data_IF_360555229820
#
_entry.id   IF_360555229820
#
_cell.length_a   1.000
_cell.length_b   1.000
_cell.length_c   1.000
_cell.angle_alpha   90.00
_cell.angle_beta   90.00
_cell.angle_gamma   90.00
#
_symmetry.space_group_name_H-M   'P 1'
#
loop_
_entity.id
_entity.type
_entity.pdbx_description
1 polymer ?
#
# COMPACT_ATOMS: atom_id res chain seq x y z
N UNK A 1 25.17 -2.84 -11.77
CA UNK A 1 25.09 -2.18 -10.61
C UNK A 1 24.88 -2.22 -9.56
N UNK A 2 25.17 -1.91 -8.36
CA UNK A 2 24.90 -1.86 -7.14
C UNK A 2 24.51 -0.72 -6.68
N UNK A 3 23.74 -0.64 -6.03
CA UNK A 3 23.19 0.94 -5.61
C UNK A 3 24.22 1.09 -4.34
N UNK A 4 24.72 2.46 -4.40
CA UNK A 4 25.83 3.13 -3.36
C UNK A 4 24.94 3.45 -2.31
N UNK A 5 24.45 2.48 -1.33
CA UNK A 5 23.25 2.73 -0.37
C UNK A 5 24.51 3.27 0.82
N UNK A 6 23.72 4.18 2.51
CA UNK A 6 24.61 4.73 3.42
C UNK A 6 24.69 3.13 4.45
N UNK A 7 26.01 3.01 5.20
CA UNK A 7 26.17 1.69 6.14
C UNK A 7 25.02 1.22 6.89
N UNK A 8 24.18 2.42 7.32
CA UNK A 8 23.00 2.38 8.49
C UNK A 8 21.61 1.87 7.77
N UNK A 9 21.39 1.96 6.30
CA UNK A 9 20.59 1.52 5.18
C UNK A 9 20.90 0.41 4.93
N UNK A 10 22.21 -0.12 4.22
CA UNK A 10 22.59 -1.35 4.00
C UNK A 10 22.42 -2.80 5.41
N UNK A 11 22.89 -2.05 6.95
CA UNK A 11 22.33 -2.66 7.64
C UNK A 11 21.30 -3.50 8.23
N UNK A 12 19.97 -2.25 8.23
CA UNK A 12 18.67 -2.49 8.35
C UNK A 12 18.12 -3.13 6.96
N UNK A 13 18.42 -3.27 5.96
CA UNK A 13 18.15 -3.98 4.80
C UNK A 13 18.16 -5.61 5.36
N UNK A 14 19.82 -5.53 5.42
CA UNK A 14 20.60 -7.43 5.59
C UNK A 14 19.43 -7.87 7.08
N UNK A 15 19.65 -7.10 7.95
CA UNK A 15 19.08 -7.55 9.24
C UNK A 15 17.92 -7.78 9.02
N UNK A 16 16.81 -7.51 7.84
CA UNK A 16 15.05 -7.47 7.95
C UNK A 16 15.24 -9.16 6.76
N UNK A 17 16.42 -8.61 5.79
CA UNK A 17 15.71 -10.08 5.02
C UNK A 17 16.58 -11.16 5.67
N UNK A 18 17.37 -11.00 6.45
CA UNK A 18 17.23 -12.19 7.30
C UNK A 18 16.90 -12.50 8.27
N UNK A 19 15.99 -12.14 9.00
CA UNK A 19 14.57 -12.08 9.92
C UNK A 19 13.55 -12.95 8.91
N UNK A 20 13.26 -12.13 7.88
CA UNK A 20 12.24 -12.39 6.95
C UNK A 20 12.75 -14.09 6.69
N UNK A 21 13.82 -14.14 6.34
CA UNK A 21 14.56 -15.64 5.61
C UNK A 21 14.35 -16.42 6.50
N UNK A 22 14.68 -16.14 8.19
CA UNK A 22 14.56 -17.23 9.64
C UNK A 22 12.73 -17.38 9.75
N UNK A 23 11.99 -16.69 9.26
CA UNK A 23 10.73 -17.28 9.45
C UNK A 23 10.53 -18.00 8.48
N UNK A 24 10.72 -18.09 7.67
CA UNK A 24 10.43 -19.22 6.57
C UNK A 24 10.75 -20.37 6.45
N UNK A 25 10.31 -21.59 6.68
CA UNK A 25 10.32 -23.12 6.31
C UNK A 25 10.89 -23.70 5.37
N UNK A 26 11.74 -24.40 4.98
CA UNK A 26 11.43 -25.43 4.18
C UNK A 26 10.13 -25.95 3.17
N UNK A 27 9.47 -25.70 4.23
CA UNK A 27 8.06 -26.62 3.22
C UNK A 27 6.87 -25.42 2.67
N UNK A 28 7.64 -24.30 3.09
CA UNK A 28 6.44 -23.00 2.28
C UNK A 28 5.92 -22.44 3.36
N UNK A 29 5.69 -22.87 4.77
CA UNK A 29 5.29 -21.93 5.88
C UNK A 29 6.23 -21.14 6.88
N UNK A 30 5.14 -20.44 7.10
CA UNK A 30 5.93 -19.05 7.89
C UNK A 30 5.77 -19.04 9.61
N UNK A 31 6.70 -19.16 10.20
CA UNK A 31 6.89 -18.97 11.92
C UNK A 31 6.39 -17.38 11.98
N UNK A 32 4.84 -17.59 11.83
CA UNK A 32 4.33 -16.18 12.60
C UNK A 32 5.01 -15.62 14.28
N UNK A 33 4.63 -16.51 15.45
CA UNK A 33 5.40 -16.16 16.15
C UNK A 33 6.75 -15.60 16.30
N UNK A 34 7.43 -16.66 15.44
CA UNK A 34 8.43 -16.14 15.41
C UNK A 34 8.95 -14.61 14.83
N UNK A 35 8.47 -14.61 13.37
CA UNK A 35 8.18 -12.96 13.27
C UNK A 35 7.41 -11.92 13.80
N UNK A 36 6.12 -12.40 14.61
CA UNK A 36 5.88 -11.50 15.22
C UNK A 36 6.59 -10.86 16.46
N UNK A 37 7.50 -11.79 17.13
CA UNK A 37 8.93 -11.01 18.39
C UNK A 37 9.70 -10.35 17.33
N UNK A 38 10.19 -10.45 15.89
CA UNK A 38 11.01 -9.50 15.10
C UNK A 38 10.26 -8.33 14.80
N UNK A 39 8.94 -8.33 14.52
CA UNK A 39 8.33 -7.30 14.01
C UNK A 39 8.07 -6.72 14.96
N UNK A 40 8.64 -5.04 15.09
CA UNK A 40 8.44 -4.41 16.52
C UNK A 40 6.89 -3.71 15.88
N UNK A 41 6.03 -4.06 17.10
CA UNK A 41 4.56 -3.07 16.95
C UNK A 41 4.59 -2.23 17.88
N UNK A 42 3.67 -1.50 17.00
CA UNK A 42 3.17 0.35 18.05
C UNK A 42 1.79 -0.14 18.26
N UNK A 43 1.53 0.12 19.68
CA UNK A 43 0.40 0.16 20.35
C UNK A 43 -0.24 1.72 20.17
N UNK A 44 -1.34 1.44 19.42
CA UNK A 44 -2.47 2.69 19.41
C UNK A 44 -3.53 2.46 20.49
N UNK A 45 -4.17 3.64 21.09
CA UNK A 45 -4.19 4.82 20.17
C UNK A 45 -2.86 5.50 20.78
N UNK A 46 -2.36 6.08 19.98
CA UNK A 46 -1.03 7.22 20.44
C UNK A 46 -1.41 8.49 19.56
N UNK A 47 -0.51 9.59 19.69
CA UNK A 47 -0.49 11.06 18.89
C UNK A 47 1.48 10.92 18.72
N UNK A 48 1.88 11.57 17.56
CA UNK A 48 3.18 10.89 17.15
C UNK A 48 3.72 12.57 16.50
N UNK A 49 4.29 13.02 17.23
CA UNK A 49 5.27 14.85 15.86
C UNK A 49 5.81 14.06 14.76
N UNK A 50 5.41 14.33 13.61
CA UNK A 50 6.17 14.14 12.66
C UNK A 50 6.17 15.72 11.78
N UNK A 51 7.39 15.92 11.05
CA UNK A 51 7.60 17.42 10.46
C UNK A 51 7.19 18.53 11.71
N UNK A 52 7.01 19.04 13.05
CA UNK A 52 6.06 19.70 13.49
C UNK A 52 4.71 19.33 13.50
N UNK A 53 4.41 18.44 12.95
CA UNK A 53 2.46 17.93 13.10
C UNK A 53 2.39 17.06 14.13
N UNK A 54 1.41 17.01 14.74
CA UNK A 54 1.11 16.04 16.05
C UNK A 54 -0.12 15.39 15.10
N UNK A 55 0.25 13.98 14.92
CA UNK A 55 -0.57 12.72 14.09
C UNK A 55 -0.94 11.70 15.30
N UNK A 56 -2.37 11.69 15.29
CA UNK A 56 -2.80 10.79 16.07
C UNK A 56 -3.23 9.37 15.63
N UNK A 57 -3.44 8.27 16.04
CA UNK A 57 -3.14 6.95 15.44
C UNK A 57 -4.95 6.19 16.28
N UNK A 58 -5.39 5.40 15.80
CA UNK A 58 -6.28 4.71 16.39
C UNK A 58 -6.81 3.28 15.67
N UNK A 59 -7.11 2.38 16.26
CA UNK A 59 -7.58 1.20 15.50
C UNK A 59 -9.10 0.94 15.30
N UNK A 60 -9.41 0.48 14.26
CA UNK A 60 -10.93 0.47 14.10
C UNK A 60 -11.20 -1.31 13.53
N UNK A 61 -11.96 -1.62 14.43
CA UNK A 61 -12.60 -2.60 13.68
C UNK A 61 -13.22 -3.04 12.59
N UNK A 62 -13.63 -4.09 12.04
CA UNK A 62 -14.23 -3.78 11.01
C UNK A 62 -14.98 -5.18 10.66
N UNK A 63 -14.57 -6.18 11.20
CA UNK A 63 -14.75 -7.76 11.01
C UNK A 63 -14.20 -8.90 12.05
N UNK A 64 -14.04 -8.35 13.64
CA UNK A 64 -13.81 -9.49 14.27
C UNK A 64 -13.14 -10.76 14.18
N UNK A 65 -14.50 -11.63 12.98
CA UNK A 65 -14.14 -12.63 13.03
C UNK A 65 -12.54 -13.46 12.30
N UNK A 66 -12.84 -12.21 11.56
CA UNK A 66 -11.23 -12.49 10.65
C UNK A 66 -9.82 -11.37 10.74
N UNK A 67 -9.95 -11.03 12.14
CA UNK A 67 -9.18 -10.51 12.86
C UNK A 67 -8.92 -8.56 11.67
N UNK A 68 -9.78 -8.38 11.00
CA UNK A 68 -10.01 -7.60 10.05
C UNK A 68 -10.30 -6.19 10.92
N UNK A 69 -9.40 -5.23 11.02
CA UNK A 69 -9.32 -3.78 11.02
C UNK A 69 -8.49 -3.07 10.04
N UNK A 70 -8.60 -1.68 10.49
CA UNK A 70 -7.44 -0.66 10.01
C UNK A 70 -7.35 0.15 10.97
N UNK A 71 -6.04 0.91 10.98
CA UNK A 71 -5.23 1.76 12.15
C UNK A 71 -6.00 3.17 10.64
N UNK A 72 -6.35 4.32 11.41
CA UNK A 72 -6.81 5.26 11.34
C UNK A 72 -5.52 6.32 11.53
N UNK A 73 -4.77 7.65 10.79
CA UNK A 73 -4.27 8.48 11.04
C UNK A 73 -4.74 9.66 10.86
N UNK A 74 -4.59 10.41 11.72
CA UNK A 74 -5.50 11.62 11.48
C UNK A 74 -4.35 13.18 12.03
N UNK A 75 -4.09 14.01 11.05
CA UNK A 75 -2.63 14.86 11.28
C UNK A 75 -3.68 15.84 12.15
N UNK A 76 -3.28 16.75 13.40
CA UNK A 76 -3.30 17.75 13.48
C UNK A 76 -2.67 19.02 13.08
N UNK A 77 -3.31 19.71 11.84
CA UNK A 77 -2.41 20.62 11.16
C UNK A 77 -3.54 21.81 11.70
N UNK A 78 -2.51 23.08 12.00
CA UNK A 78 -3.04 24.41 12.55
C UNK A 78 -4.18 25.08 11.42
N UNK A 79 -4.30 24.37 10.35
CA UNK A 79 -4.87 24.77 9.24
C UNK A 79 -6.63 25.35 9.95
N UNK A 80 -7.27 26.41 9.20
CA UNK A 80 -8.61 26.73 9.46
C UNK A 80 -9.12 25.61 9.30
N UNK A 81 -10.72 25.66 10.25
CA UNK A 81 -11.31 24.52 10.38
C UNK A 81 -12.28 24.43 9.53
N UNK A 82 -12.09 24.82 8.33
CA UNK A 82 -12.74 24.47 7.25
C UNK A 82 -12.03 24.08 6.32
N UNK A 83 -10.66 23.50 6.24
CA UNK A 83 -9.73 22.50 5.48
C UNK A 83 -10.31 21.12 5.46
N UNK A 84 -10.52 20.40 4.16
CA UNK A 84 -10.78 19.14 4.26
C UNK A 84 -9.64 18.55 3.71
N UNK A 85 -9.68 17.32 4.54
CA UNK A 85 -8.12 16.50 4.28
C UNK A 85 -8.75 15.11 3.22
N UNK A 86 -7.91 15.05 2.15
CA UNK A 86 -8.40 13.79 1.32
C UNK A 86 -8.23 12.46 2.13
N UNK A 87 -8.88 11.85 2.03
CA UNK A 87 -8.72 10.22 2.35
C UNK A 87 -7.60 9.21 1.66
N UNK A 88 -7.04 8.52 2.27
CA UNK A 88 -5.88 8.13 1.66
C UNK A 88 -6.43 6.52 2.38
N UNK A 89 -6.64 5.52 1.45
CA UNK A 89 -7.04 3.57 1.93
C UNK A 89 -6.00 3.28 1.68
N UNK A 90 -4.98 2.60 2.72
CA UNK A 90 -3.40 2.06 1.78
C UNK A 90 -3.21 0.80 2.60
N UNK A 91 -2.50 0.26 2.19
CA UNK A 91 -2.39 -1.81 1.70
C UNK A 91 -0.70 -1.53 1.95
N UNK A 92 -0.39 -2.01 3.28
CA UNK A 92 1.02 -2.46 3.04
C UNK A 92 1.60 -3.44 2.50
N UNK A 93 3.18 -2.98 2.33
CA UNK A 93 3.93 -4.34 1.52
C UNK A 93 4.38 -5.14 2.09
N UNK A 94 5.31 -6.31 2.26
CA UNK A 94 5.55 -7.38 2.62
C UNK A 94 5.47 -8.94 2.03
N UNK A 95 5.37 -8.76 0.54
CA UNK A 95 4.73 -10.30 -0.46
C UNK A 95 3.82 -11.00 0.24
N UNK A 96 2.47 -10.03 0.34
CA UNK A 96 1.13 -10.55 1.16
C UNK A 96 1.86 -11.70 2.30
N UNK A 97 2.87 -11.54 2.72
CA UNK A 97 3.14 -12.53 3.96
C UNK A 97 3.67 -11.87 5.31
N UNK A 98 4.13 -10.57 5.62
CA UNK A 98 4.73 -9.94 6.26
C UNK A 98 4.16 -8.22 6.92
N UNK A 99 4.19 -7.95 8.29
CA UNK A 99 4.26 -6.77 8.60
C UNK A 99 2.42 -6.70 8.51
N UNK A 100 1.84 -5.56 9.15
CA UNK A 100 0.66 -4.90 9.35
C UNK A 100 0.73 -3.41 9.42
N UNK A 101 -0.37 -2.43 9.79
CA UNK A 101 -0.46 -1.47 9.81
C UNK A 101 0.22 -1.00 11.25
N UNK A 102 0.34 -2.21 12.38
CA UNK A 102 0.91 -2.01 13.32
C UNK A 102 2.48 -1.69 13.59
N UNK A 103 3.16 -2.45 12.43
CA UNK A 103 4.34 -2.53 12.28
C UNK A 103 5.20 -1.12 12.27
N UNK A 104 6.14 -0.99 12.92
CA UNK A 104 6.82 0.31 13.32
C UNK A 104 7.23 1.14 11.84
N UNK A 105 7.92 0.57 10.90
CA UNK A 105 8.13 0.54 9.77
C UNK A 105 6.82 1.53 8.80
N UNK A 106 5.64 0.72 8.88
CA UNK A 106 4.24 1.33 8.16
C UNK A 106 3.43 1.92 8.72
N UNK A 107 3.18 1.47 10.39
CA UNK A 107 2.93 2.86 11.10
C UNK A 107 3.90 4.25 11.03
N UNK A 108 4.79 4.48 11.34
CA UNK A 108 5.96 5.20 10.92
C UNK A 108 5.74 6.11 9.26
N UNK A 109 5.64 4.70 8.30
CA UNK A 109 5.27 5.58 6.84
C UNK A 109 3.77 6.48 7.10
N UNK A 110 3.32 6.36 7.62
CA UNK A 110 1.50 6.53 7.90
C UNK A 110 1.31 7.97 8.17
N UNK A 111 2.26 7.69 9.14
CA UNK A 111 2.59 9.05 10.26
C UNK A 111 3.08 10.00 9.42
N UNK A 112 4.15 9.55 8.87
CA UNK A 112 4.97 10.59 8.00
C UNK A 112 4.64 11.20 6.83
N UNK A 113 3.16 10.58 5.82
CA UNK A 113 2.88 10.36 4.76
C UNK A 113 1.54 11.65 5.26
N UNK A 114 0.82 11.60 6.49
CA UNK A 114 -0.56 12.31 6.98
C UNK A 114 0.14 13.28 7.15
N UNK A 115 0.93 14.17 8.19
CA UNK A 115 2.06 15.36 8.45
C UNK A 115 2.38 15.81 7.26
N UNK A 116 3.12 15.34 6.58
CA UNK A 116 3.46 15.74 4.94
C UNK A 116 3.06 16.15 4.15
N UNK A 117 1.68 15.58 3.97
CA UNK A 117 0.63 15.47 2.93
C UNK A 117 -0.84 15.36 3.87
N UNK A 118 -1.47 16.42 4.37
CA UNK A 118 -2.26 16.91 5.40
C UNK A 118 -3.77 15.86 5.10
N UNK A 119 -3.81 14.49 5.51
CA UNK A 119 -4.33 13.52 4.54
C UNK A 119 -4.97 12.52 5.66
N UNK A 120 -6.37 12.01 5.73
CA UNK A 120 -6.73 11.05 6.57
C UNK A 120 -6.21 9.52 6.24
N UNK A 121 -5.54 8.67 6.90
CA UNK A 121 -4.75 7.72 6.38
C UNK A 121 -5.73 6.31 7.16
N UNK A 122 -6.41 5.49 6.08
CA UNK A 122 -7.03 4.67 6.25
C UNK A 122 -6.38 3.10 6.26
N UNK A 123 -5.17 2.96 7.21
CA UNK A 123 -4.10 1.46 6.79
C UNK A 123 -4.69 -0.10 7.26
N UNK A 124 -5.03 -0.67 5.99
CA UNK A 124 -5.89 -1.84 6.48
C UNK A 124 -4.91 -2.92 7.09
N UNK A 125 -5.62 -3.70 7.84
CA UNK A 125 -4.71 -5.28 7.97
C UNK A 125 -5.73 -6.04 7.31
N UNK A 126 -4.90 -6.65 5.87
CA UNK A 126 -5.66 -7.52 5.29
C UNK A 126 -4.76 -8.91 6.05
N UNK A 127 -5.65 -10.11 6.15
CA UNK A 127 -5.28 -11.58 5.95
C UNK A 127 -4.07 -11.85 5.16
N UNK A 128 -2.98 -12.77 5.82
CA UNK A 128 -1.65 -12.80 5.10
C UNK A 128 -1.51 -14.19 4.84
N UNK A 129 -0.96 -14.61 3.73
CA UNK A 129 -0.39 -15.69 3.06
C UNK A 129 0.88 -16.56 3.77
N UNK A 130 0.95 -17.43 4.43
CA UNK A 130 0.17 -18.97 3.26
C UNK A 130 -0.87 -19.46 3.85
N UNK A 131 -1.43 -19.00 5.38
CA UNK A 131 -2.48 -19.45 6.13
C UNK A 131 -4.19 -18.57 4.95
N UNK A 132 -3.65 -17.21 4.93
CA UNK A 132 -5.19 -17.05 4.20
C UNK A 132 -4.56 -16.56 2.34
N UNK A 133 -4.67 -17.44 2.04
CA UNK A 133 -4.35 -17.45 0.55
C UNK A 133 -5.38 -16.41 -0.13
N UNK A 134 -4.87 -16.05 -1.54
CA UNK A 134 -5.83 -15.58 -2.74
C UNK A 134 -7.19 -16.41 -2.61
N UNK A 135 -8.58 -15.59 -2.36
CA UNK A 135 -8.66 -13.95 -2.75
C UNK A 135 -8.68 -12.96 -1.69
N UNK A 136 -8.03 -13.54 -0.33
CA UNK A 136 -8.46 -13.20 1.57
C UNK A 136 -8.05 -11.70 0.75
N UNK A 137 -6.58 -11.31 1.09
CA UNK A 137 -6.33 -9.80 0.98
C UNK A 137 -7.20 -8.70 0.37
N UNK A 138 -7.54 -9.27 -0.82
CA UNK A 138 -8.04 -8.21 -2.00
C UNK A 138 -10.13 -7.97 -1.34
N UNK A 139 -10.44 -9.36 -0.80
CA UNK A 139 -11.65 -9.34 0.11
C UNK A 139 -11.58 -8.66 1.10
N UNK A 140 -10.60 -8.25 2.19
CA UNK A 140 -10.25 -7.97 3.20
C UNK A 140 -10.30 -6.07 2.77
N UNK A 141 -9.55 -6.08 1.41
CA UNK A 141 -9.46 -4.58 1.11
C UNK A 141 -10.77 -3.71 0.49
N UNK A 142 -11.28 -4.91 0.02
CA UNK A 142 -12.95 -4.14 -0.21
C UNK A 142 -13.69 -4.20 0.83
N UNK A 143 -13.66 -5.28 1.34
CA UNK A 143 -15.13 -5.45 2.64
C UNK A 143 -14.96 -4.02 3.50
N UNK A 144 -13.12 -3.74 3.45
CA UNK A 144 -13.14 -2.06 4.40
C UNK A 144 -13.61 -1.40 3.62
N UNK A 145 -13.57 -1.12 2.92
CA UNK A 145 -14.55 -0.01 1.84
C UNK A 145 -15.43 0.31 1.81
N UNK A 146 -16.15 -0.90 1.58
CA UNK A 146 -17.97 -1.42 2.12
C UNK A 146 -18.46 -1.29 3.66
N UNK A 147 -17.38 -1.52 4.83
CA UNK A 147 -17.87 -0.98 5.69
C UNK A 147 -17.68 0.37 6.14
N UNK A 148 -16.83 0.95 5.52
CA UNK A 148 -16.56 2.28 5.91
C UNK A 148 -17.76 3.34 5.56
N UNK A 149 -18.43 3.19 4.11
CA UNK A 149 -19.43 3.04 3.20
C UNK A 149 -20.77 2.86 4.16
N UNK A 150 -21.00 1.91 4.81
CA UNK A 150 -21.96 0.84 5.38
C UNK A 150 -22.05 1.67 6.98
N UNK A 151 -21.19 2.18 7.08
CA UNK A 151 -20.99 2.95 8.27
C UNK A 151 -21.27 4.51 7.99
N UNK A 152 -21.81 4.78 7.35
CA UNK A 152 -22.41 6.29 6.74
C UNK A 152 -21.07 7.25 6.75
N UNK A 153 -20.37 6.61 6.36
CA UNK A 153 -18.12 7.37 6.77
C UNK A 153 -18.44 7.89 8.32
N UNK A 154 -19.15 7.51 9.55
CA UNK A 154 -18.96 8.07 10.86
C UNK A 154 -17.77 7.38 11.98
N UNK A 155 -17.25 6.39 10.67
CA UNK A 155 -15.35 6.35 11.56
C UNK A 155 -14.58 7.00 10.60
N UNK A 156 -14.60 7.81 9.98
CA UNK A 156 -13.86 8.67 9.38
C UNK A 156 -13.79 10.12 10.37
N UNK A 157 -12.94 11.12 10.86
CA UNK A 157 -12.87 12.43 11.13
C UNK A 157 -14.07 13.27 9.94
N UNK A 158 -14.73 14.07 10.66
CA UNK A 158 -15.88 15.00 10.25
C UNK A 158 -14.88 15.62 9.08
N UNK A 159 -13.72 16.00 9.00
CA UNK A 159 -13.11 16.83 8.42
C UNK A 159 -12.27 15.74 6.91
N UNK A 160 -12.34 14.79 6.54
CA UNK A 160 -12.52 13.81 5.82
C UNK A 160 -13.28 14.29 4.54
N UNK A 161 -12.32 14.57 3.33
CA UNK A 161 -12.96 15.03 1.88
C UNK A 161 -13.36 13.73 1.37
N UNK A 162 -14.65 13.65 1.29
CA UNK A 162 -14.70 12.35 0.39
C UNK A 162 -14.91 12.31 -0.94
N UNK A 163 -14.63 13.51 -1.88
CA UNK A 163 -14.81 13.94 -3.00
C UNK A 163 -12.88 13.29 -3.34
N UNK A 164 -12.01 13.48 -2.66
CA UNK A 164 -10.89 13.23 -2.57
C UNK A 164 -10.37 11.76 -1.86
N UNK A 165 -10.90 10.68 -2.71
CA UNK A 165 -10.22 9.27 -2.05
C UNK A 165 -8.96 8.89 -3.02
N UNK A 166 -8.10 8.08 -2.34
CA UNK A 166 -6.83 7.79 -3.20
C UNK A 166 -6.90 6.24 -2.53
N UNK A 167 -6.63 5.26 -3.76
CA UNK A 167 -6.54 4.26 -3.29
C UNK A 167 -4.95 3.67 -3.30
N UNK A 168 -3.89 3.32 -2.24
CA UNK A 168 -2.65 3.52 -2.38
C UNK A 168 -2.01 2.48 -1.79
N UNK A 169 -0.86 1.58 -2.05
CA UNK A 169 -0.49 0.46 -1.55
C UNK A 169 1.04 0.27 -1.61
N UNK A 170 2.31 -0.23 -1.40
CA UNK A 170 3.37 -0.83 -1.66
C UNK A 170 4.15 -1.90 -2.03
N UNK A 171 4.43 -2.63 -2.75
CA UNK A 171 4.85 -4.01 -3.20
C UNK A 171 3.97 -4.57 -3.41
N UNK A 172 3.68 -5.80 -2.59
CA UNK A 172 2.38 -6.15 -2.74
C UNK A 172 0.95 -5.84 -1.93
N UNK A 173 1.26 -4.34 -1.54
CA UNK A 173 -0.05 -3.66 -0.97
C UNK A 173 -0.33 -2.59 -2.69
N UNK A 174 0.24 -2.97 -3.34
CA UNK A 174 0.05 -1.81 -4.87
C UNK A 174 -0.49 -2.83 -5.69
N UNK A 175 -0.35 -4.20 -5.14
CA UNK A 175 -0.96 -5.09 -6.24
C UNK A 175 -2.33 -5.38 -5.49
N UNK A 176 -2.81 -5.19 -4.09
CA UNK A 176 -3.98 -5.45 -3.67
C UNK A 176 -4.49 -3.92 -3.63
N UNK A 177 -4.19 -2.65 -4.04
CA UNK A 177 -4.34 -1.14 -4.25
C UNK A 177 -5.41 -1.50 -5.97
N UNK A 178 -4.31 -2.02 -6.61
CA UNK A 178 -4.84 -2.15 -8.04
C UNK A 178 -6.31 -3.19 -8.19
N UNK A 179 -6.47 -4.15 -7.20
CA UNK A 179 -7.39 -5.01 -7.39
C UNK A 179 -8.82 -5.01 -6.76
N UNK A 180 -8.57 -4.02 -5.47
CA UNK A 180 -9.80 -3.34 -4.80
C UNK A 180 -10.23 -2.29 -5.50
N UNK A 181 -9.22 -0.94 -6.43
CA UNK A 181 -10.08 -0.20 -6.92
C UNK A 181 -10.46 -0.89 -8.43
N UNK A 182 -9.99 -1.76 -8.63
CA UNK A 182 -10.75 -2.01 -10.29
C UNK A 182 -12.23 -3.10 -9.56
N UNK A 183 -12.04 -3.68 -8.62
CA UNK A 183 -13.26 -3.84 -7.97
C UNK A 183 -14.68 -3.30 -8.11
N UNK A 184 -13.96 -1.87 -6.86
CA UNK A 184 -14.51 -0.87 -6.65
C UNK A 184 -15.43 0.12 -7.92
N UNK A 185 -14.76 0.12 -8.70
CA UNK A 185 -15.31 0.68 -10.40
C UNK A 185 -15.88 -0.47 -11.10
N UNK A 186 -16.04 -1.64 -10.95
CA UNK A 186 -17.38 -2.23 -11.73
C UNK A 186 -17.92 -3.60 -10.65
N UNK A 187 -18.10 -3.31 -9.38
CA UNK A 187 -19.16 -4.30 -8.73
C UNK A 187 -19.50 -5.53 -8.91
N UNK A 188 -18.84 -6.36 -9.56
CA UNK A 188 -18.84 -7.50 -10.33
C UNK A 188 -17.51 -8.78 -10.72
N UNK A 189 -16.93 -9.40 -9.48
CA UNK A 189 -16.40 -10.59 -9.73
C UNK A 189 -14.48 -10.22 -10.36
N UNK A 190 -14.26 -10.81 -9.12
CA UNK A 190 -12.56 -11.04 -9.31
C UNK A 190 -12.32 -12.61 -9.39
N UNK A 191 -11.75 -13.32 -10.25
CA UNK A 191 -11.62 -14.84 -10.45
C UNK A 191 -10.51 -15.35 -9.81
N UNK A 192 -10.81 -16.35 -9.31
CA UNK A 192 -9.52 -17.11 -8.63
C UNK A 192 -8.34 -17.49 -9.12
N UNK A 193 -7.25 -17.55 -8.38
CA UNK A 193 -5.72 -17.99 -8.80
C UNK A 193 -6.21 -19.45 -9.06
N UNK A 194 -6.10 -20.19 -9.80
CA UNK A 194 -6.34 -21.75 -10.36
C UNK A 194 -4.72 -22.47 -9.15
N UNK A 195 -5.28 -23.52 -8.42
CA UNK A 195 -4.22 -24.50 -8.23
C UNK A 195 -2.78 -24.48 -9.16
N UNK A 196 -1.40 -24.69 -8.52
CA UNK A 196 -0.35 -24.28 -9.56
C UNK A 196 -0.10 -22.85 -10.59
N UNK A 197 -0.53 -21.71 -10.63
CA UNK A 197 -0.90 -20.14 -10.59
C UNK A 197 0.79 -19.48 -10.11
N UNK A 198 1.55 -19.33 -10.78
CA UNK A 198 2.83 -18.77 -10.67
C UNK A 198 2.57 -17.19 -10.95
N UNK A 199 4.18 -16.31 -10.51
CA UNK A 199 4.26 -14.63 -10.21
C UNK A 199 3.22 -14.87 -12.09
N UNK A 200 3.22 -15.00 -13.34
CA UNK A 200 2.65 -14.94 -14.18
C UNK A 200 1.01 -14.54 -14.09
N UNK A 201 0.35 -15.51 -13.47
CA UNK A 201 -0.80 -14.79 -13.15
C UNK A 201 -1.90 -13.53 -13.44
N UNK A 202 -2.67 -13.65 -13.85
CA UNK A 202 -3.26 -12.13 -13.54
C UNK A 202 -3.70 -11.89 -12.25
N UNK A 203 -3.81 -11.98 -11.51
CA UNK A 203 -3.69 -11.58 -10.38
C UNK A 203 -2.26 -10.93 -9.40
N UNK A 204 -1.59 -11.54 -9.61
CA UNK A 204 0.06 -11.11 -9.81
C UNK A 204 0.62 -10.25 -10.47
N UNK A 205 0.03 -10.28 -12.00
CA UNK A 205 0.23 -9.90 -13.89
C UNK A 205 -0.48 -9.43 -14.12
N UNK A 206 -0.70 -8.46 -14.02
CA UNK A 206 -2.50 -7.61 -14.32
C UNK A 206 -2.48 -7.81 -16.00
N UNK A 207 -1.09 -6.83 -16.50
CA UNK A 207 -1.20 -7.26 -18.32
C UNK A 207 -0.53 -7.96 -18.89
N UNK A 208 -0.18 -9.37 -18.72
CA UNK A 208 0.26 -10.46 -18.69
C UNK A 208 1.16 -10.50 -20.46
N UNK A 209 0.42 -10.41 -21.25
CA UNK A 209 0.81 -10.27 -22.68
C UNK A 209 1.47 -9.14 -23.29
N UNK A 210 1.50 -7.81 -22.75
CA UNK A 210 2.62 -6.91 -23.24
C UNK A 210 2.27 -6.51 -24.76
N UNK A 211 2.21 -6.52 -25.84
CA UNK A 211 2.04 -6.02 -27.00
C UNK A 211 0.77 -6.95 -27.35
N UNK A 212 0.80 -7.90 -26.84
CA UNK A 212 -0.61 -9.30 -27.26
C UNK A 212 -1.16 -9.22 -26.06
N UNK A 213 -2.02 -7.97 -25.85
CA UNK A 213 -3.04 -7.74 -25.52
C UNK A 213 -4.47 -7.97 -25.62
N UNK A 214 -4.97 -9.05 -24.48
CA UNK A 214 -6.36 -9.75 -24.81
C UNK A 214 -7.60 -8.63 -24.30
N UNK A 215 -8.60 -8.39 -24.43
CA UNK A 215 -10.07 -7.78 -24.47
C UNK A 215 -10.58 -7.98 -22.82
N UNK A 216 -9.85 -9.55 -22.05
CA UNK A 216 -10.25 -9.49 -20.87
C UNK A 216 -9.15 -8.91 -19.82
N UNK A 217 -8.17 -8.19 -20.72
CA UNK A 217 -7.02 -7.64 -19.77
C UNK A 217 -7.02 -6.17 -19.40
N UNK A 218 -8.28 -5.56 -19.56
CA UNK A 218 -9.11 -4.30 -19.20
C UNK A 218 -9.28 -4.08 -18.14
N UNK A 219 -9.33 -2.47 -17.81
CA UNK A 219 -9.19 -1.95 -16.49
C UNK A 219 -11.13 -1.05 -16.50
N UNK A 220 -11.69 -1.10 -16.05
CA UNK A 220 -13.18 -0.41 -15.92
C UNK A 220 -12.95 1.05 -16.45
N UNK A 221 -14.16 1.65 -17.22
CA UNK A 221 -13.86 3.11 -18.15
C UNK A 221 -13.60 4.07 -16.54
N UNK A 222 -14.44 3.71 -15.71
CA UNK A 222 -14.30 4.74 -14.26
C UNK A 222 -13.02 4.36 -13.32
N UNK A 223 -11.66 3.49 -14.16
CA UNK A 223 -10.62 3.30 -13.31
C UNK A 223 -10.34 4.45 -12.98
N UNK A 224 -9.59 4.78 -12.01
CA UNK A 224 -9.24 6.40 -11.97
C UNK A 224 -7.81 6.56 -12.38
N UNK A 225 -6.88 8.11 -12.61
CA UNK A 225 -5.63 8.01 -12.34
C UNK A 225 -4.66 7.37 -11.59
N UNK A 226 -3.76 6.88 -12.27
CA UNK A 226 -2.82 6.41 -11.21
C UNK A 226 -1.34 7.20 -11.70
N UNK A 227 -0.91 7.29 -10.05
CA UNK A 227 0.48 7.09 -9.55
C UNK A 227 1.84 6.31 -9.63
N UNK A 228 2.66 6.12 -10.30
CA UNK A 228 3.25 4.98 -10.11
C UNK A 228 4.74 5.05 -10.02
N UNK A 229 5.42 4.61 -8.55
CA UNK A 229 6.85 4.60 -8.40
C UNK A 229 7.59 3.66 -8.97
N UNK A 230 8.65 3.73 -9.36
CA UNK A 230 9.47 2.70 -9.87
C UNK A 230 11.25 2.88 -9.55
N UNK A 231 11.24 1.71 -9.18
CA UNK A 231 13.02 2.22 -8.66
C UNK A 231 14.01 1.29 -9.17
N UNK A 232 14.80 2.10 -9.52
CA UNK A 232 15.49 1.59 -10.69
C UNK A 232 16.24 0.12 -10.38
N UNK A 233 16.75 0.18 -9.17
CA UNK A 233 17.28 -1.24 -8.45
C UNK A 233 16.58 -2.20 -8.21
N UNK A 234 14.51 -2.44 -8.50
CA UNK A 234 13.72 -3.23 -8.31
C UNK A 234 13.89 -4.24 -8.52
N UNK A 235 14.34 -6.12 -8.97
CA UNK A 235 14.38 -6.60 -9.60
C UNK A 235 13.09 -6.83 -10.70
N UNK A 236 11.63 -6.51 -10.48
CA UNK A 236 10.38 -6.03 -10.61
C UNK A 236 10.06 -5.03 -11.82
N UNK A 237 11.18 -4.08 -11.70
CA UNK A 237 10.83 -2.46 -12.27
C UNK A 237 10.49 -3.08 -13.70
N UNK A 238 10.76 -3.82 -14.48
CA UNK A 238 10.13 -4.37 -15.89
C UNK A 238 8.55 -4.55 -15.80
N UNK A 239 7.87 -5.28 -14.87
CA UNK A 239 6.67 -5.17 -14.43
C UNK A 239 6.21 -4.43 -14.35
N UNK A 240 6.62 -3.62 -13.55
CA UNK A 240 5.65 -2.10 -12.93
C UNK A 240 5.76 -1.10 -13.91
N UNK A 241 6.79 -1.23 -14.98
CA UNK A 241 6.82 -0.57 -16.27
C UNK A 241 5.71 -1.16 -17.44
N UNK A 242 5.71 -2.35 -17.47
CA UNK A 242 4.60 -2.59 -18.30
C UNK A 242 3.17 -2.44 -17.97
N UNK A 243 2.81 -2.19 -16.67
CA UNK A 243 1.74 -1.93 -15.74
C UNK A 243 1.23 -1.14 -16.00
N UNK A 244 2.28 0.25 -16.38
CA UNK A 244 1.69 1.52 -16.90
C UNK A 244 1.20 2.11 -18.06
N UNK A 245 2.22 1.00 -19.22
CA UNK A 245 1.96 1.03 -20.66
C UNK A 245 0.83 0.25 -20.68
N UNK A 246 -0.08 -0.82 -20.03
CA UNK A 246 -1.18 -1.11 -20.00
C UNK A 246 -2.49 -0.74 -19.60
N UNK A 247 -1.85 0.16 -18.73
CA UNK A 247 -3.06 1.50 -18.07
C UNK A 247 -3.17 2.74 -19.37
N UNK A 248 -2.60 2.83 -19.69
CA UNK A 248 -2.35 3.83 -20.71
C UNK A 248 -2.70 3.68 -21.91
N UNK A 249 -2.31 1.92 -22.37
CA UNK A 249 -3.65 1.63 -23.55
C UNK A 249 -5.09 1.43 -23.65
N UNK A 250 -5.12 1.14 -22.13
CA UNK A 250 -7.11 1.31 -21.50
C UNK A 250 -7.31 2.93 -21.69
N UNK A 251 -6.80 4.08 -21.92
CA UNK A 251 -6.76 4.97 -21.98
C UNK A 251 -6.81 5.81 -20.86
N UNK A 252 -5.94 5.08 -19.82
CA UNK A 252 -5.44 5.79 -18.08
C UNK A 252 -4.53 7.01 -18.27
N UNK A 253 -5.00 7.88 -17.23
CA UNK A 253 -3.89 8.76 -16.99
C UNK A 253 -3.11 8.22 -15.54
N UNK A 254 -1.39 7.75 -16.44
CA UNK A 254 -0.12 7.47 -15.71
C UNK A 254 0.71 8.38 -15.45
N UNK A 255 0.72 8.70 -14.16
CA UNK A 255 2.00 9.37 -13.70
C UNK A 255 3.17 8.60 -13.13
N UNK A 256 4.57 8.30 -14.13
CA UNK A 256 5.14 7.18 -13.52
C UNK A 256 6.60 8.15 -13.69
N UNK A 257 6.59 7.91 -12.03
CA UNK A 257 8.44 8.90 -11.20
C UNK A 257 8.61 7.51 -11.07
N UNK A 258 10.37 7.77 -12.02
CA UNK A 258 11.43 6.60 -12.42
C UNK A 258 12.17 7.47 -10.98
N UNK A 259 13.28 6.81 -10.17
CA UNK A 259 14.26 6.25 -9.50
C UNK A 259 15.03 5.55 -9.43
N UNK A 260 15.92 6.11 -10.69
CA UNK A 260 17.11 5.24 -11.16
C UNK A 260 18.09 4.51 -10.09
N UNK A 261 18.28 4.79 -8.72
CA UNK A 261 19.34 4.88 -8.12
C UNK A 261 18.37 4.46 -7.01
N UNK A 262 16.52 4.25 -7.13
CA UNK A 262 16.22 3.88 -6.01
C UNK A 262 15.86 2.28 -5.78
N UNK A 263 15.76 2.04 -4.54
CA UNK A 263 15.67 0.52 -4.18
C UNK A 263 14.62 0.30 -4.01
N UNK A 264 14.46 -1.31 -4.12
CA UNK A 264 12.51 -1.29 -3.46
C UNK A 264 12.47 -1.14 -1.67
N UNK A 265 11.40 -0.32 -1.03
CA UNK A 265 11.29 0.16 -0.08
C UNK A 265 11.84 1.52 -0.07
N UNK A 266 12.61 2.05 -0.83
CA UNK A 266 13.17 3.60 -0.37
C UNK A 266 12.54 4.45 0.22
N UNK A 267 11.30 4.64 0.16
CA UNK A 267 10.73 5.72 1.16
C UNK A 267 10.51 5.32 2.89
N UNK A 268 11.19 4.14 2.90
CA UNK A 268 11.38 3.29 4.30
C UNK A 268 12.64 4.43 5.10
N UNK A 269 13.24 4.31 4.59
CA UNK A 269 14.91 5.06 4.71
C UNK A 269 14.86 6.37 4.07
N UNK A 270 14.27 7.82 5.57
CA UNK A 270 14.29 9.23 5.37
C UNK A 270 16.07 9.22 4.84
N UNK A 271 16.76 8.66 4.90
CA UNK A 271 18.49 9.11 4.49
C UNK A 271 18.71 8.94 3.31
N UNK A 272 17.56 8.23 2.09
CA UNK A 272 17.57 8.51 0.82
C UNK A 272 17.21 10.12 0.11
N UNK A 273 17.51 10.40 -0.47
CA UNK A 273 17.19 11.11 -1.29
C UNK A 273 15.67 11.06 -2.03
N UNK A 274 15.15 10.23 -2.57
CA UNK A 274 14.43 9.51 -2.80
C UNK A 274 12.65 9.13 -1.98
N UNK A 275 13.41 9.52 -0.86
CA UNK A 275 12.22 9.21 0.29
C UNK A 275 11.62 10.86 0.64
N UNK A 276 12.54 11.85 0.16
CA UNK A 276 11.60 13.33 0.43
C UNK A 276 10.84 13.35 -0.59
N UNK A 277 12.00 13.42 -2.05
CA UNK A 277 10.93 13.10 -3.78
C UNK A 277 9.79 12.18 -3.59
N UNK A 278 9.74 11.48 -2.87
CA UNK A 278 8.39 10.37 -2.95
C UNK A 278 7.10 11.40 -2.38
N UNK A 279 7.19 11.94 -1.16
CA UNK A 279 6.60 12.54 -0.35
C UNK A 279 6.21 13.62 -1.61
N UNK A 280 7.05 14.69 -1.98
CA UNK A 280 6.63 15.68 -2.89
C UNK A 280 5.86 15.11 -4.10
N UNK A 281 6.34 14.00 -4.98
CA UNK A 281 5.28 13.49 -5.98
C UNK A 281 3.87 13.31 -5.32
N UNK A 282 4.00 12.46 -4.30
CA UNK A 282 2.54 11.91 -3.63
C UNK A 282 1.61 13.50 -3.71
N UNK A 283 2.23 14.26 -3.24
CA UNK A 283 1.64 15.41 -2.57
C UNK A 283 0.96 16.17 -3.87
N UNK A 284 1.84 16.41 -4.73
CA UNK A 284 1.50 17.22 -5.71
C UNK A 284 0.33 16.32 -6.76
N UNK A 285 0.68 15.11 -6.70
CA UNK A 285 -0.35 14.30 -7.38
C UNK A 285 -2.23 14.16 -6.63
N UNK A 286 -1.84 14.57 -5.38
CA UNK A 286 -3.24 14.50 -4.45
C UNK A 286 -3.70 16.15 -4.69
N UNK A 287 -2.74 17.01 -4.66
CA UNK A 287 -3.18 18.65 -5.22
C UNK A 287 -4.26 18.62 -6.40
N UNK A 288 -3.70 18.11 -7.46
CA UNK A 288 -4.13 17.89 -8.86
C UNK A 288 -5.56 17.32 -9.27
N UNK A 289 -5.33 16.22 -8.41
CA UNK A 289 -6.71 15.38 -8.52
C UNK A 289 -8.03 15.64 -7.22
#
# INVERSE_FOLDING_TARGET
MEPHLPFKTRLQISIGTFAAKLCVRSDGTINRRLFSLLDQKVIAPTTKVFNDVPVSSSDISVDPSRNLWFRLFVPDTKSSAETLLPLIVYFHGGGFTYFGPDSRSFDALCCNLAAQIPATIVSVNYRLAPEHRFPCAYDDGFDTLKYIEAQNYAVLPSKTDLSKCFIAGDSAGGNIAHHVTHRACKDSHLNFLPEGADRNHKAANVFRDGPNFKAADTVPEDFPSSLVFVAGFDPLQDWQKRYCVGLRRCGKEVWLVEYPNGIHGFYNFPELPESALFVKEVRQFIQEK
#
